data_IF_513378172139
#
_entry.id   IF_513378172139
#
_cell.length_a   1.000
_cell.length_b   1.000
_cell.length_c   1.000
_cell.angle_alpha   90.00
_cell.angle_beta   90.00
_cell.angle_gamma   90.00
#
_symmetry.space_group_name_H-M   'P 1'
#
loop_
_entity.id
_entity.type
_entity.pdbx_description
1 polymer ?
#
# COMPACT_ATOMS: atom_id res chain seq x y z
N UNK A 1 -0.29 -17.46 13.44
CA UNK A 1 -0.50 -16.10 11.91
C UNK A 1 -1.00 -16.86 10.92
N UNK A 2 -2.40 -16.35 10.43
CA UNK A 2 -3.57 -16.51 9.67
C UNK A 2 -2.45 -16.83 7.80
N UNK A 3 -2.44 -16.83 7.07
CA UNK A 3 -1.83 -17.29 5.82
C UNK A 3 -3.35 -16.84 5.29
N UNK A 4 -3.63 -15.78 4.06
CA UNK A 4 -4.79 -16.10 3.60
C UNK A 4 -5.04 -16.89 2.35
N UNK A 5 -3.75 -17.23 1.93
CA UNK A 5 -2.99 -17.95 0.86
C UNK A 5 -2.65 -16.91 -0.06
N UNK A 6 -2.68 -17.46 -1.40
CA UNK A 6 -1.58 -17.02 -2.40
C UNK A 6 -2.71 -16.49 -3.46
N UNK A 7 -2.50 -15.66 -4.47
CA UNK A 7 -2.99 -14.93 -5.19
C UNK A 7 -4.43 -14.38 -4.70
N UNK A 8 -4.34 -13.33 -3.86
CA UNK A 8 -5.45 -13.09 -3.23
C UNK A 8 -6.24 -11.57 -3.83
N UNK A 9 -7.01 -11.71 -4.52
CA UNK A 9 -7.49 -10.37 -5.10
C UNK A 9 -6.66 -10.08 -6.57
N UNK A 10 -6.39 -11.33 -7.08
CA UNK A 10 -5.73 -11.12 -8.63
C UNK A 10 -6.91 -10.75 -9.25
N UNK A 11 -6.33 -9.70 -10.41
CA UNK A 11 -7.49 -9.28 -11.22
C UNK A 11 -8.68 -8.75 -10.86
N UNK A 12 -8.49 -8.17 -9.25
CA UNK A 12 -9.72 -8.13 -8.43
C UNK A 12 -10.53 -6.47 -9.41
N UNK A 13 -11.44 -6.16 -9.65
CA UNK A 13 -12.15 -5.06 -10.43
C UNK A 13 -13.15 -4.04 -9.62
N UNK A 14 -13.44 -4.57 -8.09
CA UNK A 14 -14.11 -3.87 -7.39
C UNK A 14 -13.81 -4.74 -6.00
N UNK A 15 -15.08 -3.67 -5.27
CA UNK A 15 -14.75 -4.53 -3.72
C UNK A 15 -14.00 -4.20 -2.61
N UNK A 16 -13.72 -5.11 -1.10
CA UNK A 16 -13.29 -4.63 -0.21
C UNK A 16 -12.57 -5.77 0.19
N UNK A 17 -11.35 -6.07 0.64
CA UNK A 17 -11.12 -7.19 1.61
C UNK A 17 -10.63 -6.47 2.78
N UNK A 18 -10.95 -7.03 3.86
CA UNK A 18 -9.95 -6.58 5.44
C UNK A 18 -9.70 -8.18 5.86
N UNK A 19 -8.43 -8.11 6.43
CA UNK A 19 -7.77 -9.50 6.68
C UNK A 19 -6.67 -9.25 7.39
N UNK A 20 -7.23 -9.95 8.88
CA UNK A 20 -6.18 -9.60 9.88
C UNK A 20 -5.51 -11.03 9.79
N UNK A 21 -3.83 -11.06 9.00
CA UNK A 21 -3.38 -12.79 8.77
C UNK A 21 -2.78 -11.65 7.36
N UNK A 22 -1.75 -12.64 7.26
CA UNK A 22 -0.81 -12.55 6.25
C UNK A 22 -1.39 -12.92 4.75
N UNK A 23 -1.21 -12.29 3.43
CA UNK A 23 -1.75 -12.85 2.21
C UNK A 23 -0.26 -13.61 1.91
N UNK A 24 -0.04 -14.41 0.81
CA UNK A 24 0.79 -15.08 0.26
C UNK A 24 1.24 -14.62 -0.63
N UNK A 25 2.01 -15.43 -2.12
CA UNK A 25 2.44 -14.52 -3.24
C UNK A 25 1.52 -14.21 -4.18
N UNK A 26 1.69 -12.87 -5.00
CA UNK A 26 0.81 -12.30 -5.48
C UNK A 26 -0.32 -11.71 -5.20
N UNK A 27 -0.06 -11.51 -3.84
CA UNK A 27 -1.41 -10.11 -3.68
C UNK A 27 -1.13 -9.34 -4.26
N UNK A 28 -2.71 -9.09 -4.70
CA UNK A 28 -3.30 -8.07 -5.41
C UNK A 28 -2.92 -7.83 -7.16
N UNK A 29 -2.35 -8.82 -7.32
CA UNK A 29 -1.74 -8.84 -8.77
C UNK A 29 -2.85 -8.65 -9.86
N UNK A 30 -2.61 -7.88 -10.73
CA UNK A 30 -3.44 -7.01 -11.53
C UNK A 30 -4.64 -6.49 -11.11
N UNK A 31 -4.29 -6.25 -9.71
CA UNK A 31 -5.66 -5.39 -9.39
C UNK A 31 -5.76 -4.00 -9.91
N UNK A 32 -7.67 -3.82 -10.41
CA UNK A 32 -7.29 -1.77 -11.25
C UNK A 32 -8.87 -1.40 -9.94
N UNK A 33 -9.40 -1.94 -9.22
CA UNK A 33 -9.86 -1.08 -8.21
C UNK A 33 -10.69 -2.07 -6.79
N UNK A 34 -9.88 -2.71 -6.52
CA UNK A 34 -10.43 -3.13 -4.96
C UNK A 34 -9.45 -2.55 -4.04
N UNK A 35 -10.30 -1.94 -2.71
CA UNK A 35 -9.51 -1.71 -1.70
C UNK A 35 -9.64 -2.85 -0.92
N UNK A 36 -7.71 -3.24 -0.16
CA UNK A 36 -7.62 -3.89 0.64
C UNK A 36 -6.67 -3.95 1.46
N UNK A 37 -6.93 -4.43 3.24
CA UNK A 37 -5.80 -4.07 4.51
C UNK A 37 -5.56 -5.84 4.46
N UNK A 38 -4.20 -6.32 4.51
CA UNK A 38 -3.52 -7.09 5.25
C UNK A 38 -2.75 -6.86 6.01
N UNK A 39 -1.84 -7.96 7.04
CA UNK A 39 -0.86 -7.71 7.79
C UNK A 39 0.83 -8.27 7.39
N UNK A 40 0.35 -8.69 5.98
CA UNK A 40 1.94 -8.63 5.16
C UNK A 40 1.30 -9.46 3.76
N UNK A 41 2.35 -9.18 3.10
CA UNK A 41 2.40 -10.63 1.96
C UNK A 41 3.51 -11.06 1.31
N UNK A 42 3.01 -11.98 0.32
CA UNK A 42 4.45 -12.43 -0.07
C UNK A 42 5.16 -11.78 -0.84
N UNK A 43 5.95 -12.67 -2.06
CA UNK A 43 6.47 -12.09 -3.23
C UNK A 43 5.48 -11.75 -3.95
N UNK A 44 5.78 -10.65 -5.46
CA UNK A 44 5.28 -10.10 -6.20
C UNK A 44 3.70 -9.29 -5.95
N UNK A 45 3.55 -8.85 -4.98
CA UNK A 45 2.28 -8.38 -4.43
C UNK A 45 2.46 -7.07 -5.55
N UNK A 46 0.97 -6.25 -5.42
CA UNK A 46 0.59 -5.22 -6.46
C UNK A 46 1.26 -5.27 -7.84
N UNK A 47 1.72 -6.84 -8.45
CA UNK A 47 2.34 -6.39 -9.78
C UNK A 47 1.28 -6.16 -10.64
N UNK A 48 1.89 -5.29 -11.71
CA UNK A 48 0.83 -4.77 -12.64
C UNK A 48 -0.79 -4.37 -12.51
N UNK A 49 -0.60 -4.02 -11.18
CA UNK A 49 -1.85 -3.32 -10.61
C UNK A 49 -1.98 -2.03 -11.65
N UNK A 50 -3.22 -2.10 -11.98
CA UNK A 50 -3.66 -0.74 -12.47
C UNK A 50 -4.92 0.34 -11.77
N UNK A 51 -4.86 -0.14 -10.49
CA UNK A 51 -6.41 0.91 -10.09
C UNK A 51 -6.24 0.41 -8.77
N UNK A 52 -7.29 1.04 -7.79
CA UNK A 52 -7.63 0.51 -6.11
C UNK A 52 -6.70 0.50 -5.51
N UNK A 53 -6.52 0.18 -3.55
CA UNK A 53 -5.56 0.96 -2.91
C UNK A 53 -5.20 -0.62 -2.08
N UNK A 54 -4.13 -0.80 -1.78
CA UNK A 54 -3.44 -1.77 -0.87
C UNK A 54 -2.53 -1.55 0.38
N UNK A 55 -3.30 -1.62 1.03
CA UNK A 55 -2.55 -1.13 2.94
C UNK A 55 -2.21 -2.63 3.30
N UNK A 56 -0.94 -2.33 3.55
CA UNK A 56 0.02 -3.78 3.83
C UNK A 56 0.69 -3.38 5.49
N UNK A 57 -0.01 -4.13 6.37
CA UNK A 57 1.30 -3.55 7.97
C UNK A 57 2.15 -4.43 8.14
N UNK A 58 2.37 -4.73 7.27
CA UNK A 58 3.58 -5.28 7.72
C UNK A 58 4.81 -5.94 6.62
N UNK A 59 6.02 -7.08 6.74
CA UNK A 59 6.83 -7.48 5.66
C UNK A 59 6.14 -7.45 4.50
N UNK A 60 6.79 -7.07 2.64
CA UNK A 60 6.59 -7.49 1.86
C UNK A 60 7.32 -8.54 1.21
N UNK A 61 6.81 -9.64 0.00
CA UNK A 61 8.30 -9.83 -0.18
C UNK A 61 8.93 -9.40 -1.74
N UNK A 62 9.87 -9.79 -2.33
CA UNK A 62 10.34 -9.30 -3.66
C UNK A 62 9.67 -8.99 -4.74
N UNK A 63 9.99 -8.14 -5.55
CA UNK A 63 9.59 -7.27 -6.50
C UNK A 63 8.05 -6.88 -6.51
N UNK A 64 7.96 -6.15 -5.08
CA UNK A 64 6.48 -5.73 -4.73
C UNK A 64 6.51 -4.11 -5.53
N UNK A 65 5.51 -4.15 -6.66
CA UNK A 65 5.08 -3.52 -7.26
C UNK A 65 5.85 -3.15 -8.99
N UNK A 66 5.84 -4.14 -9.33
CA UNK A 66 6.50 -4.49 -10.49
C UNK A 66 5.44 -4.61 -11.49
N UNK A 67 6.54 -3.39 -12.57
CA UNK A 67 4.54 -3.41 -13.39
C UNK A 67 3.74 -2.83 -13.04
N UNK A 68 3.63 -2.23 -12.01
CA UNK A 68 2.60 -1.28 -11.43
C UNK A 68 2.11 0.17 -12.30
N UNK A 69 1.01 0.50 -12.71
CA UNK A 69 0.88 1.61 -13.80
C UNK A 69 -0.19 2.20 -13.28
N UNK A 70 -0.80 2.29 -11.77
CA UNK A 70 -2.15 2.62 -11.31
C UNK A 70 -2.04 2.44 -9.96
N UNK A 71 -3.35 2.74 -9.32
CA UNK A 71 -3.56 2.64 -7.64
C UNK A 71 -2.58 3.26 -7.25
N UNK A 72 -2.97 2.80 -5.72
CA UNK A 72 -2.13 3.20 -4.30
C UNK A 72 -1.76 2.22 -3.40
N UNK A 73 -0.66 2.24 -2.92
CA UNK A 73 -0.47 0.97 -1.67
C UNK A 73 0.39 2.01 -0.68
N UNK A 74 0.25 1.51 0.56
CA UNK A 74 1.03 1.78 1.84
C UNK A 74 1.39 0.92 2.69
N UNK A 75 2.51 0.92 2.61
CA UNK A 75 3.44 -0.19 3.64
C UNK A 75 4.03 0.18 4.74
N UNK A 76 3.34 -0.19 5.95
CA UNK A 76 4.42 -0.51 7.18
C UNK A 76 5.82 -0.92 7.11
N UNK A 77 6.47 -0.11 7.03
CA UNK A 77 7.81 -0.46 7.06
C UNK A 77 8.54 -0.24 7.91
N UNK A 78 8.43 -0.89 9.31
CA UNK A 78 8.39 -0.91 10.58
C UNK A 78 10.52 -0.85 10.47
N UNK A 79 10.83 -1.50 10.08
CA UNK A 79 12.54 -2.12 9.81
C UNK A 79 12.90 -1.33 8.84
N UNK A 80 12.03 -0.25 8.00
CA UNK A 80 12.45 -0.04 7.01
C UNK A 80 13.51 -0.13 5.68
N UNK A 81 12.88 -1.35 5.77
CA UNK A 81 13.44 -2.41 4.48
C UNK A 81 12.87 -2.21 2.93
N UNK A 82 11.67 -1.96 3.50
CA UNK A 82 11.12 -1.41 1.36
C UNK A 82 11.55 -1.74 0.70
N UNK A 83 12.72 -0.37 0.74
CA UNK A 83 13.39 -0.23 -0.34
C UNK A 83 14.38 -1.71 -1.13
N UNK A 84 14.79 -2.79 -0.51
CA UNK A 84 15.30 -4.14 -0.58
C UNK A 84 14.51 -4.77 -1.61
N UNK A 85 13.10 -5.10 -1.27
CA UNK A 85 12.35 -5.55 -2.21
C UNK A 85 10.86 -4.88 -3.47
N UNK A 86 11.15 -3.25 -3.15
CA UNK A 86 10.76 -2.35 -4.07
C UNK A 86 10.91 -2.70 -5.34
N UNK A 87 10.48 -2.69 -6.55
CA UNK A 87 11.02 -2.42 -8.23
C UNK A 87 11.08 -0.94 -8.53
N UNK A 88 12.08 -0.09 -8.22
CA UNK A 88 12.48 0.99 -8.94
C UNK A 88 12.14 1.33 -10.02
N UNK A 89 12.22 0.44 -10.85
CA UNK A 89 11.52 0.85 -12.52
C UNK A 89 10.26 1.19 -12.34
N UNK A 90 8.95 1.11 -11.60
CA UNK A 90 7.96 1.10 -12.40
C UNK A 90 7.43 1.67 -11.12
N UNK A 91 7.75 1.69 -9.77
CA UNK A 91 7.27 2.98 -8.52
C UNK A 91 7.94 3.64 -8.11
N UNK A 92 7.66 4.63 -7.35
CA UNK A 92 8.23 5.13 -6.28
C UNK A 92 7.68 5.06 -5.15
N UNK A 93 8.48 5.61 -4.04
CA UNK A 93 8.45 5.35 -2.29
C UNK A 93 8.28 6.25 -1.57
N UNK A 94 8.22 7.01 -0.96
CA UNK A 94 8.38 8.04 -0.03
C UNK A 94 6.93 7.97 1.54
N UNK A 95 7.57 8.67 2.28
CA UNK A 95 6.96 9.00 3.50
C UNK A 95 5.42 9.57 3.40
N UNK A 96 4.37 9.41 4.01
CA UNK A 96 3.25 10.02 3.51
C UNK A 96 2.92 11.52 3.86
N UNK A 97 3.28 12.43 3.29
CA UNK A 97 3.07 13.67 3.05
C UNK A 97 2.08 14.44 3.18
N UNK A 98 1.48 14.55 2.70
CA UNK A 98 0.02 15.36 2.52
C UNK A 98 -1.24 15.18 3.43
N UNK A 99 -2.03 15.79 3.88
CA UNK A 99 -2.88 15.72 5.20
C UNK A 99 -4.05 14.83 4.50
N UNK A 100 -4.36 15.21 2.95
CA UNK A 100 -5.45 14.07 2.22
C UNK A 100 -4.97 13.15 2.79
N UNK A 101 -3.79 12.45 1.98
CA UNK A 101 -3.40 11.20 2.95
C UNK A 101 -3.32 10.13 3.81
N UNK A 102 -3.10 11.55 4.21
CA UNK A 102 -2.36 11.03 6.01
C UNK A 102 -4.19 10.47 6.90
N UNK A 103 -5.40 11.13 6.11
CA UNK A 103 -6.44 11.35 6.82
C UNK A 103 -6.98 10.28 6.63
N UNK A 104 -6.67 9.98 4.96
CA UNK A 104 -7.22 8.36 4.36
C UNK A 104 -6.47 7.17 4.75
N UNK A 105 -5.06 7.57 5.43
CA UNK A 105 -4.72 6.42 6.08
C UNK A 105 -5.23 5.91 7.46
N UNK A 106 -5.32 7.08 8.06
CA UNK A 106 -5.82 6.90 9.71
C UNK A 106 -7.37 6.41 9.77
N UNK A 107 -7.92 6.81 8.28
CA UNK A 107 -9.47 6.40 8.43
C UNK A 107 -9.48 5.43 8.28
N UNK A 108 -8.75 4.61 7.15
CA UNK A 108 -8.44 3.26 6.42
C UNK A 108 -8.28 2.56 8.24
N UNK A 109 -6.96 2.44 8.83
CA UNK A 109 -7.09 1.69 10.19
C UNK A 109 -8.31 1.56 10.85
N UNK A 110 -8.37 2.87 11.00
CA UNK A 110 -10.01 2.95 11.67
C UNK A 110 -11.11 1.98 11.43
N UNK A 111 -11.35 1.56 10.44
CA UNK A 111 -12.05 0.90 9.92
C UNK A 111 -11.84 -0.37 9.82
N UNK A 112 -10.50 -0.41 9.83
CA UNK A 112 -9.78 -2.22 9.72
C UNK A 112 -9.70 -2.40 11.22
N UNK A 113 -9.69 -2.00 12.23
CA UNK A 113 -9.48 -2.25 13.49
C UNK A 113 -11.26 -2.61 13.86
N UNK A 114 -12.16 -1.66 13.60
CA UNK A 114 -13.65 -1.99 13.98
C UNK A 114 -13.87 -3.35 13.46
N UNK A 115 -13.14 -3.41 12.05
CA UNK A 115 -13.78 -4.59 11.64
C UNK A 115 -13.20 -6.28 11.86
N UNK A 116 -12.01 -6.30 11.95
CA UNK A 116 -11.01 -7.59 12.23
C UNK A 116 -10.57 -7.49 13.70
N UNK A 117 -10.54 -6.62 14.44
CA UNK A 117 -9.93 -6.43 15.87
C UNK A 117 -7.94 -6.47 15.78
N UNK A 118 -7.54 -6.38 14.77
CA UNK A 118 -6.39 -6.18 14.38
C UNK A 118 -5.67 -5.94 15.77
N UNK A 119 -4.41 -6.78 16.18
CA UNK A 119 -3.77 -5.81 17.17
C UNK A 119 -2.85 -5.12 16.68
N UNK A 120 -2.05 -4.90 15.38
CA UNK A 120 -0.98 -4.46 14.90
C UNK A 120 -1.58 -3.79 14.42
N UNK A 121 -2.96 -3.40 13.39
CA UNK A 121 -3.50 -2.14 13.37
C UNK A 121 -4.04 -1.16 14.41
N UNK A 122 -4.72 -1.84 15.31
CA UNK A 122 -5.05 -0.69 17.14
C UNK A 122 -3.29 -0.41 17.53
N UNK A 123 -2.29 -0.93 17.62
CA UNK A 123 -0.96 -0.16 17.85
C UNK A 123 -0.73 0.74 17.13
N UNK A 124 -1.01 0.86 15.52
CA UNK A 124 -0.68 1.77 14.62
C UNK A 124 -1.32 2.88 15.48
N UNK A 125 -2.78 2.63 14.94
CA UNK A 125 -3.88 3.60 15.30
C UNK A 125 -3.80 4.41 16.80
N UNK A 126 -3.17 3.92 17.72
CA UNK A 126 -3.38 4.31 18.69
C UNK A 126 -2.07 5.10 19.29
N UNK A 127 -1.40 4.90 18.29
CA UNK A 127 0.11 5.88 18.08
C UNK A 127 0.35 6.49 16.83
N UNK A 128 -0.99 6.95 16.35
CA UNK A 128 -0.89 7.28 14.60
C UNK A 128 0.55 8.27 14.01
N UNK A 129 0.52 9.46 15.00
CA UNK A 129 1.62 10.33 14.77
C UNK A 129 2.28 10.01 15.07
N UNK A 130 3.57 9.03 15.68
CA UNK A 130 4.63 8.46 15.55
C UNK A 130 4.53 7.10 14.58
N UNK A 131 4.14 6.52 14.31
CA UNK A 131 3.66 5.46 13.65
C UNK A 131 3.55 5.55 12.25
N UNK A 132 2.98 6.87 11.87
CA UNK A 132 2.98 7.32 10.76
C UNK A 132 4.06 7.53 9.82
N UNK A 133 5.40 7.68 10.30
CA UNK A 133 6.50 7.86 10.19
C UNK A 133 7.71 6.63 9.95
N UNK A 134 6.81 5.54 9.67
CA UNK A 134 7.44 4.09 9.43
C UNK A 134 6.74 3.58 8.25
N UNK A 135 5.86 4.73 7.83
CA UNK A 135 4.70 4.08 6.11
C UNK A 135 5.57 4.46 5.25
N UNK A 136 5.67 3.85 4.26
CA UNK A 136 5.78 4.34 2.77
C UNK A 136 4.50 4.39 2.24
N UNK A 137 4.21 5.47 1.40
CA UNK A 137 3.00 5.41 0.17
C UNK A 137 3.74 5.38 -0.98
N UNK A 138 3.56 4.41 -1.77
CA UNK A 138 3.87 3.92 -3.03
C UNK A 138 3.37 4.22 -4.49
N UNK A 139 3.75 4.98 -4.84
CA UNK A 139 2.86 5.19 -5.97
C UNK A 139 3.45 4.82 -7.42
N UNK A 140 2.66 4.32 -8.42
CA UNK A 140 3.23 4.19 -10.15
C UNK A 140 3.69 5.39 -10.48
N UNK A 141 5.02 5.29 -11.41
CA UNK A 141 5.64 6.26 -11.72
C UNK A 141 4.76 7.01 -12.94
N UNK A 142 4.08 6.41 -13.80
CA UNK A 142 3.11 6.39 -14.78
C UNK A 142 1.91 8.01 -14.22
N UNK A 143 1.45 7.39 -12.84
CA UNK A 143 0.51 8.76 -12.11
C UNK A 143 0.96 9.32 -11.59
N UNK A 144 2.13 9.92 -11.32
CA UNK A 144 2.25 10.97 -10.67
C UNK A 144 1.70 12.59 -10.85
N UNK A 145 2.08 12.69 -12.40
CA UNK A 145 1.49 13.76 -12.92
C UNK A 145 -0.21 13.42 -13.06
N UNK A 146 -0.36 12.78 -12.71
CA UNK A 146 -1.96 12.20 -13.27
C UNK A 146 -3.24 12.03 -11.78
N UNK A 147 -2.32 12.22 -10.56
CA UNK A 147 -2.87 12.30 -9.29
C UNK A 147 -4.35 13.30 -9.07
N UNK A 148 -5.28 13.20 -8.99
CA UNK A 148 -6.33 13.75 -8.20
C UNK A 148 -5.80 15.01 -7.02
N UNK A 149 -5.70 13.79 -6.39
CA UNK A 149 -4.52 14.43 -4.80
C UNK A 149 -3.17 13.87 -4.66
N UNK A 150 -2.34 15.14 -4.68
CA UNK A 150 -1.10 14.76 -5.22
C UNK A 150 -0.51 14.37 -3.83
N UNK A 151 0.81 13.26 -4.08
CA UNK A 151 1.58 12.78 -2.73
C UNK A 151 2.51 13.57 -2.29
N UNK A 152 3.21 14.79 -2.67
CA UNK A 152 3.61 15.34 -2.15
C UNK A 152 3.64 16.78 -2.42
N UNK A 153 4.23 17.08 -1.27
CA UNK A 153 4.19 18.50 -0.71
C UNK A 153 4.91 19.77 -1.84
N UNK A 154 5.97 19.16 -2.51
CA UNK A 154 6.71 19.94 -3.26
C UNK A 154 5.79 19.90 -4.83
N UNK A 155 5.76 21.12 -5.78
CA UNK A 155 5.13 20.24 -7.21
C UNK A 155 6.11 19.38 -7.89
N UNK A 156 5.46 18.56 -8.65
CA UNK A 156 6.48 17.76 -9.29
C UNK A 156 7.59 18.47 -10.49
N UNK A 157 8.73 18.75 -10.23
CA UNK A 157 9.32 19.42 -10.92
C UNK A 157 9.11 19.09 -12.61
N UNK A 158 8.63 19.49 -12.85
CA UNK A 158 8.51 19.57 -14.74
C UNK A 158 10.33 19.55 -15.41
N UNK A 159 9.99 18.04 -15.61
CA UNK A 159 11.66 17.86 -16.50
C UNK A 159 11.44 18.35 -17.57
N UNK A 160 11.92 19.39 -18.22
CA UNK A 160 11.86 20.02 -19.29
C UNK A 160 12.31 19.11 -20.48
N UNK A 161 11.68 18.82 -21.02
CA UNK A 161 12.15 18.49 -22.65
C UNK A 161 11.44 17.74 -22.93
#
# INVERSE_FOLDING_TARGET
>A
NTIIGNTVLYGATSGKLFASGQAGERFAVRNSGSFSIVEGCGAHGCEYMTGGTAIILGEVGDNFGAGMTGGMAFVYDEKNTFVNFANPASIIWQKVETDHWKIFLKNSLNNFVEETNSKIAKKIFNDFENELQKFKQICPIEMLDKLENPISLKSPVKKAG
#
